data_IF_880091854790
#
_entry.id   IF_880091854790
#
_cell.length_a   1.000
_cell.length_b   1.000
_cell.length_c   1.000
_cell.angle_alpha   90.00
_cell.angle_beta   90.00
_cell.angle_gamma   90.00
#
_symmetry.space_group_name_H-M   'P 1'
#
loop_
_entity.id
_entity.type
_entity.pdbx_description
1 polymer ?
#
# COMPACT_ATOMS: atom_id res chain seq x y z
N UNK A 1 -2.94 -8.47 15.71
CA UNK A 1 -3.19 -7.11 14.15
C UNK A 1 -3.45 -7.55 13.03
N UNK A 2 -2.20 -8.11 12.58
CA UNK A 2 -2.13 -8.34 11.34
C UNK A 2 -3.24 -8.92 10.38
N UNK A 3 -4.26 -10.15 11.12
CA UNK A 3 -5.46 -10.93 10.45
C UNK A 3 -6.34 -10.01 10.78
N UNK A 4 -6.45 -9.27 11.64
CA UNK A 4 -7.90 -8.09 11.92
C UNK A 4 -7.51 -7.18 10.60
N UNK A 5 -6.19 -6.51 10.73
CA UNK A 5 -6.31 -5.45 9.13
C UNK A 5 -6.86 -6.18 8.21
N UNK A 6 -5.94 -7.72 7.83
CA UNK A 6 -6.48 -8.26 6.42
C UNK A 6 -7.41 -8.51 6.37
N UNK A 7 -8.47 -9.44 7.40
CA UNK A 7 -9.25 -9.79 7.12
C UNK A 7 -10.58 -8.87 7.12
N UNK A 8 -10.33 -7.30 7.70
CA UNK A 8 -11.85 -6.61 7.32
C UNK A 8 -11.45 -5.67 6.18
N UNK A 9 -12.51 -4.96 5.84
CA UNK A 9 -12.75 -4.53 4.47
C UNK A 9 -12.28 -2.98 5.03
N UNK A 10 -11.20 -2.56 3.85
CA UNK A 10 -10.56 -1.47 4.12
C UNK A 10 -10.97 -0.11 4.37
N UNK A 11 -12.59 -0.28 3.53
CA UNK A 11 -13.93 0.92 4.21
C UNK A 11 -14.21 1.21 5.18
N UNK A 12 -14.49 -0.40 6.12
CA UNK A 12 -15.02 -0.73 7.64
C UNK A 12 -13.69 0.16 8.66
N UNK A 13 -12.47 -0.03 7.65
CA UNK A 13 -11.57 0.38 8.61
C UNK A 13 -11.63 1.98 8.38
N UNK A 14 -11.94 2.35 7.31
CA UNK A 14 -11.70 3.92 6.99
C UNK A 14 -12.56 4.58 8.01
N UNK A 15 -14.20 3.97 7.82
CA UNK A 15 -15.26 4.60 8.71
C UNK A 15 -15.01 4.65 10.39
N UNK A 16 -14.46 3.36 10.58
CA UNK A 16 -14.00 3.36 11.89
C UNK A 16 -13.29 4.23 12.52
N UNK A 17 -12.17 4.92 11.60
CA UNK A 17 -11.48 5.97 11.97
C UNK A 17 -11.82 7.41 11.99
N UNK A 18 -13.45 7.61 11.34
CA UNK A 18 -14.04 8.30 11.12
C UNK A 18 -15.20 8.89 12.22
N UNK A 19 -15.75 7.67 11.50
CA UNK A 19 -17.12 7.57 12.63
C UNK A 19 -16.93 6.91 14.23
N UNK A 20 -15.83 6.10 14.13
CA UNK A 20 -15.87 5.20 15.38
C UNK A 20 -14.89 5.91 16.40
N UNK A 21 -13.79 6.60 16.24
CA UNK A 21 -13.08 7.49 16.78
C UNK A 21 -13.76 8.72 17.12
N UNK A 22 -14.83 9.57 16.48
CA UNK A 22 -15.56 10.57 16.55
C UNK A 22 -16.99 10.04 18.09
N UNK A 23 -17.05 8.97 18.19
CA UNK A 23 -18.23 8.31 18.45
C UNK A 23 -17.62 8.69 20.16
N UNK A 24 -16.25 8.10 20.12
CA UNK A 24 -15.27 7.90 21.25
C UNK A 24 -14.73 9.75 21.88
N UNK A 25 -15.27 10.64 21.26
CA UNK A 25 -15.03 12.06 21.79
C UNK A 25 -13.68 12.54 21.13
N UNK A 26 -13.11 11.50 19.92
CA UNK A 26 -11.73 11.63 19.07
C UNK A 26 -12.02 12.19 17.57
N UNK A 27 -12.11 13.67 17.25
CA UNK A 27 -12.43 13.83 16.30
C UNK A 27 -11.33 13.98 15.31
N UNK A 28 -11.31 13.09 13.78
CA UNK A 28 -10.36 12.85 12.86
C UNK A 28 -11.15 13.75 11.90
N UNK A 29 -10.35 14.70 10.88
CA UNK A 29 -10.36 14.83 9.67
C UNK A 29 -10.74 13.78 9.00
N UNK A 30 -11.72 14.22 7.62
CA UNK A 30 -11.77 13.04 6.61
C UNK A 30 -10.39 12.46 6.27
N UNK A 31 -9.74 13.50 5.63
CA UNK A 31 -8.40 13.01 5.04
C UNK A 31 -7.22 12.29 5.84
N UNK A 32 -7.10 12.43 7.09
CA UNK A 32 -6.42 11.63 7.86
C UNK A 32 -7.09 10.37 8.36
N UNK A 33 -8.57 10.74 8.36
CA UNK A 33 -9.25 9.25 8.56
C UNK A 33 -8.68 8.16 7.31
N UNK A 34 -8.58 8.59 6.66
CA UNK A 34 -8.73 7.99 5.29
C UNK A 34 -7.19 7.28 5.14
N UNK A 35 -5.89 8.59 5.42
CA UNK A 35 -4.95 7.82 5.96
C UNK A 35 -4.85 6.76 6.53
N UNK A 36 -5.21 6.76 7.91
CA UNK A 36 -4.90 5.51 9.09
C UNK A 36 -6.21 4.49 8.44
N UNK A 37 -7.08 4.66 8.23
CA UNK A 37 -7.71 3.59 7.61
C UNK A 37 -6.93 2.76 6.82
N UNK A 38 -6.37 3.00 4.93
CA UNK A 38 -5.24 2.67 4.41
C UNK A 38 -4.37 2.56 4.63
N UNK A 39 -3.82 3.13 5.58
CA UNK A 39 -2.03 2.88 6.29
C UNK A 39 -2.34 1.34 7.57
N UNK A 40 -3.51 1.32 7.94
CA UNK A 40 -3.88 0.03 9.03
C UNK A 40 -3.98 -0.95 8.05
N UNK A 41 -4.79 -1.07 7.26
CA UNK A 41 -4.80 -1.85 6.10
C UNK A 41 -3.72 -2.42 5.45
N UNK A 42 -3.03 -1.30 4.60
CA UNK A 42 -1.76 -1.80 4.46
C UNK A 42 -0.23 -2.25 4.83
N UNK A 43 -0.51 -2.10 5.95
CA UNK A 43 0.50 -1.99 7.07
C UNK A 43 0.42 -3.49 7.69
N UNK A 44 -0.73 -4.42 7.43
CA UNK A 44 -1.40 -6.02 7.58
C UNK A 44 -0.55 -6.73 6.46
N UNK A 45 -0.54 -5.85 5.32
CA UNK A 45 -0.86 -6.81 3.83
C UNK A 45 0.99 -6.74 3.67
N UNK A 46 1.68 -5.70 3.58
CA UNK A 46 3.18 -5.32 4.10
C UNK A 46 4.09 -6.46 5.30
N UNK A 47 3.33 -6.75 6.67
CA UNK A 47 4.09 -7.54 7.19
C UNK A 47 3.89 -9.13 6.93
N UNK A 48 2.86 -9.30 6.27
CA UNK A 48 3.06 -10.75 5.42
C UNK A 48 3.99 -10.97 4.62
N UNK A 49 3.84 -9.75 3.97
CA UNK A 49 4.90 -9.79 2.36
C UNK A 49 6.49 -10.33 2.77
N UNK A 50 6.63 -9.14 3.38
CA UNK A 50 7.90 -9.28 4.26
C UNK A 50 8.53 -10.37 5.06
N UNK A 51 7.18 -10.91 5.74
CA UNK A 51 7.01 -12.30 6.47
C UNK A 51 7.49 -13.46 5.33
N UNK A 52 6.85 -13.63 4.30
CA UNK A 52 6.86 -14.52 3.00
C UNK A 52 8.29 -13.94 2.53
N UNK A 53 8.55 -12.44 2.43
CA UNK A 53 9.87 -12.95 1.60
C UNK A 53 11.13 -13.37 2.54
N UNK A 54 10.86 -12.82 3.91
CA UNK A 54 12.53 -13.41 4.43
C UNK A 54 12.24 -14.80 4.93
N UNK A 55 10.70 -15.97 4.52
CA UNK A 55 10.83 -17.05 4.28
C UNK A 55 11.70 -17.75 3.28
N UNK A 56 11.05 -17.04 2.48
CA UNK A 56 11.78 -17.56 0.78
C UNK A 56 13.27 -17.33 0.59
N UNK A 57 13.98 -16.86 1.64
CA UNK A 57 15.35 -16.56 1.53
C UNK A 57 16.24 -18.08 2.61
N UNK A 58 16.64 -18.95 2.05
CA UNK A 58 17.02 -20.13 2.79
C UNK A 58 18.00 -20.18 3.93
N UNK A 59 17.18 -20.65 4.85
CA UNK A 59 18.32 -20.37 6.05
C UNK A 59 19.80 -21.43 5.89
N UNK A 60 20.21 -22.04 4.79
CA UNK A 60 21.55 -21.84 4.41
C UNK A 60 22.27 -20.81 4.50
N UNK A 61 21.69 -20.08 3.68
CA UNK A 61 22.55 -18.72 3.32
C UNK A 61 23.12 -18.08 5.03
N UNK A 62 21.95 -17.43 5.96
CA UNK A 62 22.52 -17.30 6.96
C UNK A 62 23.77 -18.44 7.75
N UNK A 63 23.33 -19.22 7.80
CA UNK A 63 24.29 -20.88 8.49
C UNK A 63 25.76 -20.28 7.93
N UNK A 64 25.61 -20.71 6.59
CA UNK A 64 26.81 -20.44 5.78
C UNK A 64 27.91 -18.86 5.90
N UNK A 65 27.23 -18.03 5.57
CA UNK A 65 28.06 -16.53 6.68
C UNK A 65 28.22 -16.62 7.82
N UNK A 66 27.24 -16.89 8.74
CA UNK A 66 28.07 -17.27 9.87
C UNK A 66 29.38 -18.03 10.40
N UNK A 67 29.40 -19.20 9.43
CA UNK A 67 30.32 -20.65 9.44
C UNK A 67 31.63 -19.44 9.08
N UNK A 68 31.86 -18.36 7.98
CA UNK A 68 32.71 -17.38 7.64
C UNK A 68 33.10 -16.77 8.68
N UNK A 69 32.58 -16.59 9.73
CA UNK A 69 32.87 -15.66 11.20
C UNK A 69 32.17 -14.45 11.07
N UNK A 70 31.28 -14.74 9.87
CA UNK A 70 30.46 -13.03 10.19
C UNK A 70 29.10 -13.03 11.77
N UNK A 71 29.28 -12.07 12.13
CA UNK A 71 27.93 -11.82 13.32
C UNK A 71 26.29 -11.47 12.19
N UNK A 72 26.13 -12.38 13.27
CA UNK A 72 24.04 -12.30 13.04
C UNK A 72 23.89 -11.15 12.52
N UNK A 73 23.99 -10.00 12.69
CA UNK A 73 23.42 -8.78 12.18
C UNK A 73 24.31 -8.81 11.02
N UNK A 74 25.40 -8.58 10.80
CA UNK A 74 26.07 -8.37 9.57
C UNK A 74 25.61 -9.09 8.57
N UNK A 75 25.47 -10.73 8.69
CA UNK A 75 25.28 -11.69 7.85
C UNK A 75 23.51 -11.16 7.62
N UNK A 76 22.71 -10.73 8.16
CA UNK A 76 21.55 -10.29 7.93
C UNK A 76 21.36 -9.57 6.94
N UNK A 77 22.56 -7.89 7.09
CA UNK A 77 22.35 -6.75 6.62
C UNK A 77 23.10 -7.18 5.33
N UNK A 78 23.93 -7.68 5.24
CA UNK A 78 24.83 -8.33 3.95
C UNK A 78 24.28 -9.28 3.17
N UNK A 79 23.41 -10.52 3.75
CA UNK A 79 23.23 -11.48 2.89
C UNK A 79 21.53 -11.72 2.68
N UNK A 80 20.93 -11.59 4.03
CA UNK A 80 19.68 -11.56 3.90
C UNK A 80 19.25 -10.95 3.33
N UNK A 81 19.19 -9.48 3.89
CA UNK A 81 18.24 -8.15 3.63
C UNK A 81 18.42 -7.78 2.39
N UNK A 82 19.19 -8.31 1.29
CA UNK A 82 19.54 -7.74 -0.32
C UNK A 82 18.71 -8.59 -0.88
N UNK A 83 18.61 -9.91 -0.44
CA UNK A 83 17.89 -11.00 -1.26
C UNK A 83 15.94 -10.65 -1.14
N UNK A 84 15.74 -10.18 0.55
CA UNK A 84 14.73 -10.10 0.73
C UNK A 84 13.96 -9.12 -0.19
N UNK A 85 14.59 -7.66 -0.20
CA UNK A 85 14.30 -6.14 -1.03
C UNK A 85 14.10 -7.03 -2.37
N UNK A 86 15.09 -7.86 -3.14
CA UNK A 86 14.62 -8.60 -4.52
C UNK A 86 14.13 -9.25 -4.42
N UNK A 87 13.28 -10.15 -3.73
CA UNK A 87 11.95 -10.57 -3.36
C UNK A 87 10.70 -10.50 -3.32
N UNK A 88 10.75 -9.25 -2.14
CA UNK A 88 9.54 -8.37 -2.04
C UNK A 88 8.89 -7.06 -2.72
N UNK A 89 10.28 -6.94 -4.06
CA UNK A 89 9.52 -5.38 -4.48
C UNK A 89 8.62 -5.59 -5.26
N UNK A 90 8.38 -6.76 -5.86
CA UNK A 90 7.20 -6.46 -7.32
C UNK A 90 6.00 -6.57 -6.25
N UNK A 91 5.62 -7.33 -4.99
CA UNK A 91 5.01 -7.50 -3.95
C UNK A 91 4.56 -6.03 -3.54
N UNK A 92 5.88 -5.32 -3.39
CA UNK A 92 5.64 -3.80 -2.84
C UNK A 92 5.08 -2.93 -3.90
N UNK A 93 5.47 -2.94 -4.61
CA UNK A 93 5.02 -2.43 -5.51
C UNK A 93 3.43 -2.28 -6.05
N UNK A 94 2.86 -3.87 -6.36
CA UNK A 94 1.41 -3.92 -5.85
C UNK A 94 0.34 -3.12 -5.55
N UNK A 95 1.25 -3.54 -3.79
CA UNK A 95 0.94 -2.97 -2.40
C UNK A 95 0.59 -1.42 -2.59
N UNK A 96 1.92 -0.20 -3.16
CA UNK A 96 1.62 0.73 -3.59
C UNK A 96 0.75 1.42 -4.48
N UNK A 97 0.11 0.85 -5.44
CA UNK A 97 -0.73 0.70 -6.47
C UNK A 97 -1.82 0.22 -5.84
N UNK A 98 -2.41 -0.58 -4.74
CA UNK A 98 -3.37 -0.44 -4.80
C UNK A 98 -3.46 0.43 -3.39
N UNK A 99 -2.82 0.70 -2.98
CA UNK A 99 -3.06 2.02 -1.73
C UNK A 99 -3.86 3.26 -2.65
N UNK A 100 -2.96 3.60 -3.65
CA UNK A 100 -3.69 4.61 -4.62
C UNK A 100 -5.16 4.13 -4.68
N UNK A 101 -5.23 3.20 -5.27
CA UNK A 101 -6.48 2.44 -5.60
C UNK A 101 -7.71 2.72 -4.43
N UNK A 102 -6.75 2.80 -3.79
CA UNK A 102 -8.13 2.80 -2.22
C UNK A 102 -8.49 4.20 -2.05
N UNK A 103 -7.46 5.29 -2.54
CA UNK A 103 -7.86 7.01 -1.97
C UNK A 103 -8.99 7.18 -2.60
N UNK A 104 -9.46 6.39 -3.80
CA UNK A 104 -10.84 6.52 -3.70
C UNK A 104 -11.85 6.34 -2.96
N UNK A 105 -11.69 5.74 -2.06
CA UNK A 105 -12.70 5.45 -0.94
C UNK A 105 -13.01 6.50 0.01
N UNK A 106 -11.90 7.36 -0.11
CA UNK A 106 -12.24 8.66 0.56
C UNK A 106 -13.42 9.79 0.35
N UNK A 107 -13.81 9.57 -0.83
CA UNK A 107 -15.20 10.26 -1.10
C UNK A 107 -16.35 10.14 -0.18
N UNK A 108 -16.58 8.99 0.27
CA UNK A 108 -17.55 8.05 1.42
C UNK A 108 -17.44 8.53 3.08
N UNK A 109 -16.06 9.20 2.85
CA UNK A 109 -15.91 10.14 4.01
C UNK A 109 -16.00 11.64 4.20
N UNK A 110 -15.77 12.33 2.85
CA UNK A 110 -16.40 13.72 2.63
C UNK A 110 -14.93 14.08 2.18
N UNK A 111 -13.83 13.53 1.65
CA UNK A 111 -12.61 13.70 0.90
C UNK A 111 -13.21 14.40 -0.41
N UNK A 112 -13.19 15.48 -0.68
CA UNK A 112 -13.36 16.61 -1.96
C UNK A 112 -12.38 16.58 -2.78
N UNK A 113 -11.06 16.70 -2.47
CA UNK A 113 -9.98 17.30 -3.30
C UNK A 113 -9.06 15.98 -3.77
N UNK A 114 -9.40 14.80 -3.50
CA UNK A 114 -8.96 13.83 -4.65
C UNK A 114 -9.77 14.13 -5.50
N UNK A 115 -9.33 12.83 -6.47
CA UNK A 115 -9.79 12.38 -7.91
C UNK A 115 -11.31 11.91 -7.74
N UNK A 116 -11.52 11.26 -6.86
CA UNK A 116 -12.73 10.52 -6.61
C UNK A 116 -13.89 11.75 -6.09
N UNK A 117 -13.52 12.51 -5.71
CA UNK A 117 -14.46 13.30 -4.52
C UNK A 117 -14.12 14.36 -5.48
N UNK A 118 -13.67 15.25 -6.80
CA UNK A 118 -13.49 16.15 -7.57
C UNK A 118 -15.17 15.32 -8.64
N UNK A 119 -14.46 13.88 -9.10
CA UNK A 119 -14.73 13.18 -9.79
C UNK A 119 -17.23 13.23 -9.23
N UNK A 120 -16.98 13.16 -8.10
CA UNK A 120 -18.08 12.75 -7.69
C UNK A 120 -18.94 14.55 -7.52
N UNK A 121 -18.20 15.30 -7.23
CA UNK A 121 -19.33 16.88 -7.19
C UNK A 121 -19.27 17.15 -8.96
N UNK A 122 -18.62 17.30 -9.80
CA UNK A 122 -18.82 17.25 -10.64
C UNK A 122 -19.59 16.36 -11.62
N UNK A 123 -20.16 15.14 -11.55
CA UNK A 123 -21.21 14.08 -11.34
C UNK A 123 -22.54 14.69 -10.91
N UNK A 124 -22.18 14.92 -9.55
CA UNK A 124 -23.80 15.93 -9.01
C UNK A 124 -23.70 17.37 -9.57
N UNK A 125 -22.96 17.85 -10.09
CA UNK A 125 -23.48 18.94 -10.95
C UNK A 125 -23.85 18.84 -12.21
N UNK A 126 -23.68 17.86 -12.62
CA UNK A 126 -23.97 17.72 -14.65
C UNK A 126 -24.77 16.81 -14.73
N UNK A 127 -24.70 15.80 -14.26
CA UNK A 127 -25.72 14.71 -14.21
C UNK A 127 -24.55 13.57 -15.33
N UNK A 128 -23.65 13.89 -15.78
CA UNK A 128 -22.87 13.00 -16.66
C UNK A 128 -21.85 12.03 -16.41
N UNK A 129 -22.78 10.97 -15.23
CA UNK A 129 -21.99 9.89 -14.49
C UNK A 129 -20.78 9.25 -15.37
N UNK A 130 -21.24 8.74 -16.41
CA UNK A 130 -20.47 7.92 -18.04
C UNK A 130 -19.13 8.57 -17.73
N UNK A 131 -18.92 9.56 -18.07
CA UNK A 131 -18.26 10.50 -19.16
C UNK A 131 -17.44 11.31 -17.61
N UNK A 132 -17.89 11.35 -16.77
CA UNK A 132 -16.78 11.92 -15.67
C UNK A 132 -16.31 10.75 -14.98
N UNK A 133 -17.15 9.27 -14.55
CA UNK A 133 -16.15 8.22 -14.00
C UNK A 133 -15.66 7.36 -14.82
N UNK A 134 -15.82 7.46 -16.07
CA UNK A 134 -14.84 7.11 -17.29
C UNK A 134 -13.52 7.46 -17.53
N UNK A 135 -13.54 8.95 -17.28
CA UNK A 135 -12.36 10.16 -17.66
C UNK A 135 -11.55 9.64 -15.80
N UNK A 136 -12.33 9.50 -14.77
CA UNK A 136 -11.44 9.19 -13.27
C UNK A 136 -10.92 7.79 -13.65
N UNK A 137 -11.53 6.70 -13.91
CA UNK A 137 -10.95 5.34 -14.28
C UNK A 137 -9.30 5.51 -15.20
N UNK A 138 -9.77 6.43 -16.48
CA UNK A 138 -8.26 6.21 -16.88
C UNK A 138 -7.21 7.43 -16.46
N UNK A 139 -7.82 8.15 -15.78
CA UNK A 139 -6.58 8.76 -15.08
C UNK A 139 -5.85 7.86 -14.26
N UNK A 140 -6.99 6.76 -13.17
CA UNK A 140 -6.38 6.25 -12.46
C UNK A 140 -6.17 5.17 -13.14
N UNK A 141 -5.59 4.86 -14.06
CA UNK A 141 -5.12 3.52 -14.85
C UNK A 141 -3.95 4.09 -15.86
N UNK A 142 -3.67 5.27 -15.74
CA UNK A 142 -2.32 6.11 -16.06
C UNK A 142 -1.39 6.21 -14.82
N UNK A 143 -1.98 7.28 -13.54
CA UNK A 143 -1.29 7.09 -12.83
C UNK A 143 -0.75 5.68 -12.13
N UNK A 144 -1.25 4.80 -12.07
CA UNK A 144 -0.91 3.30 -11.73
C UNK A 144 0.10 2.58 -12.81
N UNK A 145 -0.36 3.27 -13.61
CA UNK A 145 0.62 2.44 -14.98
C UNK A 145 2.34 3.76 -15.11
N UNK A 146 2.19 4.60 -14.84
CA UNK A 146 3.20 5.64 -14.41
C UNK A 146 3.83 4.84 -13.52
N UNK A 147 3.26 4.97 -12.18
CA UNK A 147 4.20 4.16 -10.75
C UNK A 147 4.70 2.63 -11.27
N UNK A 148 4.10 1.79 -11.69
CA UNK A 148 4.25 0.71 -12.33
C UNK A 148 5.84 0.50 -13.08
N UNK A 149 5.70 1.32 -14.05
CA UNK A 149 6.63 1.78 -15.14
C UNK A 149 8.25 1.93 -14.68
N UNK A 150 7.65 3.15 -13.50
CA UNK A 150 8.88 3.88 -12.66
C UNK A 150 9.62 2.37 -11.73
N UNK A 151 8.76 1.96 -11.21
CA UNK A 151 9.20 0.82 -10.58
C UNK A 151 9.90 -0.03 -11.04
N UNK A 152 9.45 -0.34 -12.30
CA UNK A 152 10.23 -1.43 -13.65
C UNK A 152 11.74 -0.80 -13.78
N UNK A 153 11.46 0.18 -13.71
CA UNK A 153 12.98 0.79 -14.27
C UNK A 153 13.78 1.03 -13.05
N UNK A 154 13.27 1.24 -11.61
CA UNK A 154 13.81 1.29 -10.48
C UNK A 154 14.46 -0.25 -10.77
N UNK A 155 13.75 -1.16 -10.34
CA UNK A 155 13.97 -3.07 -10.25
C UNK A 155 15.18 -3.04 -11.40
N UNK A 156 15.32 -2.90 -12.43
CA UNK A 156 16.64 -3.03 -13.28
C UNK A 156 17.41 -2.62 -13.25
N UNK A 157 17.51 -1.50 -12.39
CA UNK A 157 18.80 -0.41 -11.88
C UNK A 157 19.24 -1.16 -10.55
N UNK A 158 18.52 -1.33 -9.63
CA UNK A 158 18.78 -1.70 -8.16
C UNK A 158 18.93 -3.07 -8.53
N UNK A 159 18.67 -4.22 -9.22
CA UNK A 159 18.89 -5.42 -9.32
C UNK A 159 19.75 -5.95 -10.16
N UNK A 160 20.43 -4.79 -11.04
CA UNK A 160 21.70 -5.27 -12.00
C UNK A 160 22.51 -6.58 -11.16
N UNK A 161 22.51 -7.49 -11.55
CA UNK A 161 24.01 -8.60 -11.35
C UNK A 161 23.89 -9.35 -12.95
#
# INVERSE_FOLDING_TARGET
WVEGARNTPALFQIYMAYFGLGSLGIFVDSFPALLIGISFNNAGYLGETFRGGLRAVPPTQMRAARSLGMSAPMAFRLIVLPQLFRTVFHPLMNQMVWAILMTSLGVIVGVNTDLAGVTQELNVRTFRTFEYFALAAVIYYLITKLVTLSARAAATRLFRY
#
